data_IF_570737423403
#
_entry.id   IF_570737423403
#
_cell.length_a   1.000
_cell.length_b   1.000
_cell.length_c   1.000
_cell.angle_alpha   90.00
_cell.angle_beta   90.00
_cell.angle_gamma   90.00
#
_symmetry.space_group_name_H-M   'P 1'
#
loop_
_entity.id
_entity.type
_entity.pdbx_description
1 polymer ?
#
# COMPACT_ATOMS: atom_id res chain seq x y z
N UNK A 1 -33.28 4.72 8.31
CA UNK A 1 -33.13 3.72 6.85
C UNK A 1 -32.95 4.78 5.90
N UNK A 2 -34.26 5.60 5.88
CA UNK A 2 -34.64 6.56 4.60
C UNK A 2 -33.39 7.59 4.50
N UNK A 3 -32.73 7.85 5.97
CA UNK A 3 -31.90 8.92 5.40
C UNK A 3 -30.78 8.49 4.75
N UNK A 4 -30.38 7.69 5.70
CA UNK A 4 -28.97 6.94 5.12
C UNK A 4 -28.69 6.42 3.71
N UNK A 5 -29.95 5.70 3.34
CA UNK A 5 -30.08 5.57 1.61
C UNK A 5 -30.43 6.30 0.43
N UNK A 6 -31.21 7.79 1.18
CA UNK A 6 -30.79 9.17 0.41
C UNK A 6 -29.52 9.34 0.57
N UNK A 7 -28.88 9.75 1.56
CA UNK A 7 -27.44 9.90 1.75
C UNK A 7 -26.68 9.64 0.88
N UNK A 8 -26.33 8.45 1.21
CA UNK A 8 -25.68 7.38 -0.20
C UNK A 8 -25.97 7.02 -1.44
N UNK A 9 -27.41 7.65 -1.95
CA UNK A 9 -27.81 7.50 -3.07
C UNK A 9 -27.83 6.35 -3.33
N UNK A 10 -28.10 5.07 -2.53
CA UNK A 10 -28.33 3.62 -2.78
C UNK A 10 -29.55 3.42 -3.48
N UNK A 11 -30.50 3.79 -3.62
CA UNK A 11 -31.03 3.39 -5.23
C UNK A 11 -30.62 3.60 -6.46
N UNK A 12 -30.22 4.94 -6.53
CA UNK A 12 -29.60 5.35 -7.41
C UNK A 12 -28.22 4.62 -8.18
N UNK A 13 -27.69 3.87 -7.23
CA UNK A 13 -26.46 3.40 -7.42
C UNK A 13 -26.52 1.71 -7.53
N UNK A 14 -28.03 1.35 -7.61
CA UNK A 14 -28.85 -0.17 -7.18
C UNK A 14 -28.13 -0.77 -6.75
N UNK A 15 -28.14 -0.36 -5.03
CA UNK A 15 -27.66 -0.85 -4.15
C UNK A 15 -28.68 -1.18 -3.16
N UNK A 16 -28.06 -1.76 -2.23
CA UNK A 16 -29.16 -1.87 -0.83
C UNK A 16 -28.62 -1.97 0.71
N UNK A 17 -28.66 -1.29 1.77
CA UNK A 17 -28.38 -1.28 2.81
C UNK A 17 -27.28 -2.91 3.31
N UNK A 18 -28.07 -3.68 2.64
CA UNK A 18 -27.60 -5.24 3.34
C UNK A 18 -26.14 -5.85 1.93
N UNK A 19 -26.25 -5.01 1.02
CA UNK A 19 -25.80 -5.14 -0.08
C UNK A 19 -24.37 -4.38 0.48
N UNK A 20 -24.46 -3.07 1.03
CA UNK A 20 -23.07 -2.50 1.28
C UNK A 20 -22.62 -3.05 2.95
N UNK A 21 -23.70 -3.79 3.55
CA UNK A 21 -22.69 -4.32 4.67
C UNK A 21 -22.19 -5.83 4.55
N UNK A 22 -22.53 -6.66 3.67
CA UNK A 22 -22.04 -7.42 2.60
C UNK A 22 -20.96 -7.11 2.16
N UNK A 23 -21.39 -6.46 1.48
CA UNK A 23 -19.95 -5.62 0.82
C UNK A 23 -18.69 -5.26 1.88
N UNK A 24 -18.58 -4.18 2.99
CA UNK A 24 -18.15 -4.03 3.55
C UNK A 24 -17.62 -5.28 4.73
N UNK A 25 -18.20 -5.95 4.57
CA UNK A 25 -17.47 -6.98 5.48
C UNK A 25 -16.46 -7.64 4.54
N UNK A 26 -17.03 -8.54 3.34
CA UNK A 26 -15.95 -8.52 2.12
C UNK A 26 -14.51 -8.39 2.06
N UNK A 27 -14.76 -6.47 1.87
CA UNK A 27 -13.63 -5.81 1.71
C UNK A 27 -12.71 -5.81 3.23
N UNK A 28 -13.08 -5.41 3.78
CA UNK A 28 -12.96 -5.51 5.53
C UNK A 28 -12.49 -6.85 6.07
N UNK A 29 -12.65 -8.25 5.73
CA UNK A 29 -11.82 -9.54 5.72
C UNK A 29 -10.74 -9.96 4.52
N UNK A 30 -10.93 -8.95 3.27
CA UNK A 30 -10.10 -9.48 2.48
C UNK A 30 -8.84 -8.48 2.88
N UNK A 31 -9.05 -7.29 3.48
CA UNK A 31 -7.88 -6.15 3.92
C UNK A 31 -7.73 -6.33 5.15
N UNK A 32 -7.90 -7.13 6.29
CA UNK A 32 -7.50 -7.30 7.37
C UNK A 32 -6.06 -8.09 8.08
N UNK A 33 -6.05 -8.56 6.96
CA UNK A 33 -4.05 -9.00 6.90
C UNK A 33 -3.65 -7.74 7.24
N UNK A 34 -3.98 -6.53 6.97
CA UNK A 34 -3.17 -5.29 6.99
C UNK A 34 -2.79 -5.30 8.98
N UNK A 35 -3.12 -5.57 9.93
CA UNK A 35 -3.47 -5.14 11.25
C UNK A 35 -2.27 -6.21 11.36
N UNK A 36 -1.62 -6.77 10.73
CA UNK A 36 -0.53 -7.99 11.19
C UNK A 36 0.60 -7.76 10.57
N UNK A 37 0.04 -7.52 9.22
CA UNK A 37 1.45 -7.09 8.16
C UNK A 37 2.13 -5.81 8.47
N UNK A 38 0.80 -4.57 8.52
CA UNK A 38 1.71 -3.37 8.74
C UNK A 38 2.34 -3.10 10.38
N UNK A 39 1.86 -3.91 11.26
CA UNK A 39 3.27 -3.77 12.74
C UNK A 39 4.01 -4.63 12.48
N UNK A 40 4.17 -5.72 11.64
CA UNK A 40 5.45 -6.82 11.14
C UNK A 40 6.44 -5.74 9.92
N UNK A 41 6.20 -5.33 9.54
CA UNK A 41 6.95 -4.49 8.88
C UNK A 41 7.65 -3.16 9.11
N UNK A 42 6.16 -1.95 9.71
CA UNK A 42 7.04 -1.26 10.52
C UNK A 42 7.93 -1.55 12.25
N UNK A 43 7.24 -2.68 12.68
CA UNK A 43 8.14 -2.79 13.59
C UNK A 43 9.55 -2.96 13.58
N UNK A 44 10.15 -3.39 11.88
CA UNK A 44 11.08 -4.06 12.01
C UNK A 44 12.37 -2.82 11.99
N UNK A 45 11.85 -1.53 11.59
CA UNK A 45 12.34 -0.34 11.71
C UNK A 45 12.70 0.39 13.59
N UNK A 46 12.05 -0.74 14.74
CA UNK A 46 12.38 -0.29 15.54
C UNK A 46 10.64 0.17 16.45
N UNK A 47 10.10 0.54 15.76
CA UNK A 47 8.79 0.77 16.50
C UNK A 47 8.25 -0.05 17.20
N UNK A 48 7.13 0.26 18.02
CA UNK A 48 5.87 -0.43 19.19
C UNK A 48 4.72 -1.62 18.45
N UNK A 49 5.18 -2.61 18.10
CA UNK A 49 4.15 -3.10 17.20
C UNK A 49 2.94 -2.94 17.77
N UNK A 50 2.62 -3.05 19.17
CA UNK A 50 1.03 -2.89 19.62
C UNK A 50 0.49 -2.06 19.58
N UNK A 51 1.09 -0.09 19.66
CA UNK A 51 0.79 1.16 19.25
C UNK A 51 0.77 0.72 17.40
N UNK A 52 1.05 0.21 17.00
CA UNK A 52 1.26 -0.04 15.40
C UNK A 52 -0.42 -0.55 14.87
N UNK A 53 -0.61 -1.91 15.52
CA UNK A 53 -1.36 -2.61 15.29
C UNK A 53 -2.81 -1.63 15.84
N UNK A 54 -2.36 -0.28 16.53
CA UNK A 54 -3.85 0.51 17.09
C UNK A 54 -3.96 1.53 16.17
N UNK A 55 -2.85 1.85 15.41
CA UNK A 55 -2.77 3.12 14.76
C UNK A 55 -3.40 2.57 13.55
N UNK A 56 -3.18 1.58 13.19
CA UNK A 56 -3.13 0.79 11.95
C UNK A 56 -5.08 0.86 11.80
N UNK A 57 -5.35 0.41 12.57
CA UNK A 57 -7.33 0.32 13.12
C UNK A 57 -7.54 1.39 12.55
N UNK A 58 -7.29 2.72 13.51
CA UNK A 58 -7.28 3.89 13.80
C UNK A 58 -7.57 4.58 12.38
N UNK A 59 -6.59 4.72 11.72
CA UNK A 59 -6.04 5.47 10.45
C UNK A 59 -6.99 4.95 9.43
N UNK A 60 -7.32 3.64 9.49
CA UNK A 60 -8.08 2.99 8.11
C UNK A 60 -9.18 3.01 8.42
N UNK A 61 -10.30 2.91 9.91
CA UNK A 61 -11.15 3.67 10.30
C UNK A 61 -11.61 4.87 10.19
N UNK A 62 -10.50 5.89 10.63
CA UNK A 62 -10.76 7.08 9.81
C UNK A 62 -11.17 7.37 8.43
N UNK A 63 -10.21 6.91 7.48
CA UNK A 63 -9.82 7.58 6.53
C UNK A 63 -11.29 6.62 5.45
N UNK A 64 -11.34 5.90 5.74
CA UNK A 64 -12.61 4.95 5.82
C UNK A 64 -13.73 5.63 5.54
N UNK A 65 -14.26 5.72 6.59
CA UNK A 65 -15.23 6.70 7.24
C UNK A 65 -15.30 7.55 6.60
N UNK A 66 -14.13 8.97 6.40
CA UNK A 66 -14.13 10.32 5.31
C UNK A 66 -14.63 9.83 4.25
N UNK A 67 -14.00 8.29 3.42
CA UNK A 67 -13.84 7.94 1.93
C UNK A 67 -15.43 7.84 1.76
N UNK A 68 -16.41 7.46 3.02
CA UNK A 68 -17.32 7.02 2.51
C UNK A 68 -18.53 8.68 2.71
N UNK A 69 -18.07 9.24 3.58
CA UNK A 69 -19.14 10.12 4.07
C UNK A 69 -18.76 11.46 2.94
N UNK A 70 -17.85 11.51 2.59
CA UNK A 70 -17.25 12.64 1.97
C UNK A 70 -17.35 12.54 -0.04
N UNK A 71 -16.92 11.34 -0.08
CA UNK A 71 -16.33 11.10 -1.20
C UNK A 71 -17.72 9.92 -2.20
N UNK A 72 -18.85 9.00 -1.32
CA UNK A 72 -19.14 8.55 -1.29
C UNK A 72 -19.02 7.27 -2.35
N UNK A 73 -17.61 6.47 -1.96
CA UNK A 73 -17.12 5.55 -2.52
C UNK A 73 -16.52 4.38 -2.14
N UNK A 74 -17.25 2.76 -2.73
CA UNK A 74 -17.26 1.98 -2.08
C UNK A 74 -15.57 1.54 -1.35
N UNK A 75 -14.28 2.58 -1.38
CA UNK A 75 -13.05 2.36 -1.29
C UNK A 75 -12.61 2.24 -0.19
N UNK A 76 -11.76 1.13 -0.10
CA UNK A 76 -11.47 1.06 1.68
C UNK A 76 -10.06 1.52 1.58
N UNK A 77 -9.45 2.03 2.53
CA UNK A 77 -8.15 3.05 2.63
C UNK A 77 -7.86 2.21 4.00
N UNK A 78 -6.34 1.94 4.31
CA UNK A 78 -6.00 1.81 4.74
C UNK A 78 -4.09 2.08 4.82
N UNK A 79 -3.02 1.30 5.76
CA UNK A 79 -1.89 1.90 5.31
C UNK A 79 -1.11 1.02 4.02
N UNK A 80 -0.58 1.73 2.92
CA UNK A 80 -0.27 1.07 2.01
C UNK A 80 0.86 0.32 2.13
N UNK A 81 0.83 -1.11 1.80
CA UNK A 81 2.02 -1.80 1.69
C UNK A 81 3.42 -1.51 0.92
N UNK A 82 3.08 -0.69 -0.10
CA UNK A 82 4.49 0.02 -0.77
C UNK A 82 5.41 0.91 0.02
N UNK A 83 4.56 1.99 0.75
CA UNK A 83 4.50 3.02 0.99
C UNK A 83 5.06 2.23 2.30
N UNK A 84 4.62 1.33 2.61
CA UNK A 84 5.25 0.72 4.56
C UNK A 84 6.83 -0.19 4.57
N UNK A 85 6.59 -0.82 2.94
CA UNK A 85 8.12 -1.34 2.84
C UNK A 85 9.30 0.07 2.55
N UNK A 86 8.83 0.73 1.97
CA UNK A 86 9.79 2.27 1.41
C UNK A 86 10.10 2.80 2.57
N UNK A 87 9.47 3.15 3.51
CA UNK A 87 9.43 3.39 5.44
C UNK A 87 10.44 2.88 5.71
N UNK A 88 9.82 1.14 5.68
CA UNK A 88 11.07 0.37 6.85
C UNK A 88 12.42 0.11 6.29
N UNK A 89 12.38 -0.52 4.79
CA UNK A 89 13.51 -0.69 4.25
C UNK A 89 14.34 0.29 4.25
N UNK A 90 13.40 0.75 2.79
CA UNK A 90 14.32 1.81 2.02
C UNK A 90 14.73 2.65 3.26
N UNK A 91 14.25 3.75 3.80
CA UNK A 91 14.36 4.98 4.91
C UNK A 91 14.89 4.78 5.71
N UNK A 92 14.34 3.94 7.31
CA UNK A 92 14.82 3.40 7.76
C UNK A 92 16.12 2.85 8.55
N UNK A 93 15.91 1.62 7.21
CA UNK A 93 17.32 0.40 7.45
C UNK A 93 18.32 0.91 6.45
N UNK A 94 18.00 1.16 5.41
CA UNK A 94 18.73 0.79 3.82
C UNK A 94 19.65 2.69 4.14
N UNK A 95 18.77 4.04 4.42
CA UNK A 95 19.05 5.04 4.97
C UNK A 95 19.64 5.60 5.82
N UNK A 96 19.81 4.51 6.86
CA UNK A 96 20.11 4.75 8.02
C UNK A 96 19.05 5.81 8.94
N UNK A 97 17.98 6.07 8.72
CA UNK A 97 17.26 7.46 9.22
C UNK A 97 16.41 6.91 10.01
N UNK A 98 16.07 7.87 11.24
CA UNK A 98 15.55 7.56 12.49
C UNK A 98 14.07 7.12 11.90
N UNK A 99 13.50 6.04 12.38
CA UNK A 99 11.51 6.15 12.28
C UNK A 99 10.69 7.42 12.38
N UNK A 100 11.23 8.35 13.93
CA UNK A 100 10.66 9.23 13.83
C UNK A 100 10.99 10.30 12.76
N UNK A 101 11.65 10.81 12.19
CA UNK A 101 12.23 11.18 10.92
C UNK A 101 11.45 11.51 9.84
N UNK A 102 11.67 9.72 9.64
CA UNK A 102 10.75 9.52 8.60
C UNK A 102 9.03 9.49 8.75
N UNK A 103 8.65 9.03 9.88
CA UNK A 103 7.55 9.91 10.20
C UNK A 103 7.27 11.10 9.37
N UNK A 104 7.86 12.35 10.10
CA UNK A 104 7.94 13.81 10.02
C UNK A 104 7.87 13.93 8.32
N UNK A 105 8.81 12.99 7.69
CA UNK A 105 8.79 13.42 6.53
C UNK A 105 7.60 12.99 5.36
N UNK A 106 7.14 11.89 6.24
CA UNK A 106 5.53 11.45 5.86
C UNK A 106 4.43 12.47 6.42
N UNK A 107 4.51 12.96 6.94
CA UNK A 107 3.55 14.29 8.02
C UNK A 107 4.15 15.17 6.53
N UNK A 108 5.07 15.64 6.30
CA UNK A 108 5.32 16.87 5.49
C UNK A 108 4.71 16.60 3.95
N UNK A 109 5.25 15.33 3.34
CA UNK A 109 4.41 14.82 2.21
C UNK A 109 2.67 14.69 2.17
N UNK A 110 2.35 14.47 3.30
CA UNK A 110 0.80 15.00 3.62
C UNK A 110 0.31 15.89 3.45
N UNK A 111 1.02 16.80 3.91
CA UNK A 111 0.92 18.47 3.74
C UNK A 111 0.89 18.67 2.44
N UNK A 112 2.06 18.48 1.53
CA UNK A 112 2.44 18.98 0.47
C UNK A 112 1.27 18.08 -0.64
N UNK A 113 0.28 17.09 -0.38
CA UNK A 113 0.04 16.61 -1.10
C UNK A 113 -1.87 17.15 -0.75
N UNK A 114 -2.05 17.25 0.08
CA UNK A 114 -3.00 18.14 0.68
C UNK A 114 -3.38 19.81 -0.40
N UNK A 115 -1.80 19.94 -0.45
CA UNK A 115 -1.69 21.58 -0.83
C UNK A 115 -2.31 21.52 -2.25
N UNK A 116 -1.26 19.67 -3.08
CA UNK A 116 -1.82 19.85 -4.30
C UNK A 116 -3.12 19.62 -4.95
N UNK A 117 -3.47 18.83 -3.78
CA UNK A 117 -5.26 18.48 -4.02
C UNK A 117 -6.08 20.02 -4.27
N UNK A 118 -6.04 20.63 -3.23
CA UNK A 118 -6.54 21.75 -2.77
C UNK A 118 -6.33 22.79 -4.28
N UNK A 119 -5.02 22.95 -4.73
CA UNK A 119 -4.42 23.68 -5.74
C UNK A 119 -5.14 23.32 -7.58
N UNK A 120 -5.86 22.11 -6.68
CA UNK A 120 -6.33 21.21 -8.34
C UNK A 120 -5.38 21.07 -9.53
N UNK A 121 -4.09 20.95 -9.18
CA UNK A 121 -3.04 20.59 -10.18
C UNK A 121 -3.16 19.17 -10.17
N UNK A 122 -3.89 18.17 -9.89
CA UNK A 122 -4.53 17.03 -10.18
C UNK A 122 -4.57 16.25 -11.36
N UNK A 123 -5.19 17.20 -12.07
CA UNK A 123 -5.43 16.79 -13.53
C UNK A 123 -4.15 17.04 -13.96
N UNK A 124 -3.39 17.53 -14.07
CA UNK A 124 -2.15 18.19 -14.64
C UNK A 124 -1.02 16.70 -14.66
N UNK A 125 -1.11 16.50 -13.03
CA UNK A 125 -0.20 15.32 -12.72
C UNK A 125 -0.62 13.52 -13.22
N UNK A 126 -2.23 13.78 -13.12
CA UNK A 126 -2.39 12.45 -13.57
C UNK A 126 -2.65 12.48 -15.16
N UNK A 127 -3.03 13.54 -15.83
CA UNK A 127 -2.71 13.51 -17.34
C UNK A 127 -0.92 13.18 -17.85
N UNK A 128 -0.23 13.44 -16.81
CA UNK A 128 1.25 14.13 -17.02
C UNK A 128 1.80 12.69 -16.63
N UNK A 129 2.10 11.60 -16.35
CA UNK A 129 2.53 10.09 -16.69
C UNK A 129 2.11 9.38 -17.20
N UNK A 130 2.49 8.74 -18.19
CA UNK A 130 1.73 7.77 -19.32
C UNK A 130 1.73 6.39 -18.47
N UNK A 131 -0.16 6.11 -19.36
CA UNK A 131 -0.64 4.85 -18.43
C UNK A 131 0.22 3.92 -18.20
N UNK A 132 1.28 3.45 -19.42
CA UNK A 132 2.18 2.07 -18.97
C UNK A 132 3.46 2.25 -17.70
N UNK A 133 3.89 3.58 -17.84
CA UNK A 133 4.46 4.03 -16.59
C UNK A 133 4.29 4.05 -15.64
N UNK A 134 3.27 4.03 -15.15
CA UNK A 134 2.05 3.87 -14.07
C UNK A 134 1.33 2.49 -13.68
N UNK A 135 1.64 1.83 -14.80
CA UNK A 135 1.17 0.34 -14.74
C UNK A 135 2.59 -0.66 -13.96
N UNK A 136 3.65 0.00 -14.84
CA UNK A 136 4.92 -0.33 -14.31
C UNK A 136 5.25 0.06 -12.58
N UNK A 137 5.08 1.06 -12.50
CA UNK A 137 4.95 1.80 -11.12
C UNK A 137 4.52 0.55 -10.00
N UNK A 138 2.94 0.24 -10.28
CA UNK A 138 2.26 -0.78 -9.94
C UNK A 138 3.07 -2.48 -9.58
N UNK A 139 3.03 -2.78 -10.82
CA UNK A 139 3.82 -3.98 -10.82
C UNK A 139 5.17 -3.62 -9.89
N UNK A 140 5.49 -2.77 -10.15
CA UNK A 140 7.50 -2.93 -9.68
C UNK A 140 7.52 -2.99 -7.98
N UNK A 141 6.54 -2.54 -7.39
CA UNK A 141 6.01 -2.11 -6.26
C UNK A 141 5.52 -3.51 -5.73
N UNK A 142 4.83 -4.17 -6.19
CA UNK A 142 4.34 -5.51 -6.14
C UNK A 142 5.75 -6.39 -5.63
N UNK A 143 6.12 -6.38 -7.01
CA UNK A 143 7.25 -7.56 -6.82
C UNK A 143 8.39 -6.98 -6.21
N UNK A 144 8.86 -6.22 -5.28
CA UNK A 144 9.14 -5.21 -4.32
C UNK A 144 8.87 -6.14 -2.93
N UNK A 145 7.38 -5.70 -2.54
CA UNK A 145 6.75 -6.37 -1.88
C UNK A 145 6.75 -7.68 -1.77
N UNK A 146 6.60 -8.95 -2.67
CA UNK A 146 6.88 -10.35 -2.96
C UNK A 146 8.24 -10.61 -2.39
N UNK A 147 9.14 -9.56 -2.48
CA UNK A 147 11.09 -9.99 -2.46
C UNK A 147 11.23 -9.80 -1.22
N UNK A 148 10.25 -9.07 -0.49
CA UNK A 148 10.20 -8.72 1.19
C UNK A 148 9.65 -9.76 1.78
N UNK A 149 8.06 -10.62 1.30
CA UNK A 149 7.56 -11.57 1.54
C UNK A 149 8.92 -12.90 1.33
N UNK A 150 9.05 -13.50 0.32
CA UNK A 150 9.85 -14.24 -0.22
C UNK A 150 11.28 -14.62 1.06
N UNK A 151 11.86 -12.92 1.14
CA UNK A 151 12.63 -12.98 2.63
C UNK A 151 12.30 -12.96 4.14
N UNK A 152 11.20 -12.30 4.03
CA UNK A 152 10.41 -12.42 5.69
C UNK A 152 10.55 -13.78 5.93
N UNK A 153 9.50 -14.59 4.76
CA UNK A 153 9.25 -16.19 4.92
C UNK A 153 10.33 -17.02 4.79
N UNK A 154 11.92 -16.64 4.93
CA UNK A 154 12.39 -17.06 4.70
C UNK A 154 13.07 -18.18 3.63
N UNK A 155 12.21 -18.21 2.80
CA UNK A 155 12.28 -18.91 1.31
C UNK A 155 13.41 -18.90 0.05
N UNK A 156 14.04 -17.08 0.46
CA UNK A 156 15.40 -16.77 -0.01
C UNK A 156 15.84 -16.41 1.38
N UNK A 157 17.66 -15.85 0.84
CA UNK A 157 18.19 -15.28 1.68
C UNK A 157 19.70 -15.02 1.18
N UNK A 158 20.32 -14.06 1.59
CA UNK A 158 21.25 -13.14 1.03
C UNK A 158 22.45 -14.52 1.21
N UNK A 159 23.34 -13.75 -0.47
CA UNK A 159 24.24 -14.98 -0.75
C UNK A 159 25.26 -13.77 -1.09
N UNK A 160 26.45 -14.02 -0.44
CA UNK A 160 27.62 -13.24 -0.73
C UNK A 160 28.25 -13.25 -2.30
N UNK A 161 27.52 -14.58 -2.95
CA UNK A 161 28.22 -15.13 -4.20
C UNK A 161 27.10 -14.81 -5.08
N UNK A 162 25.63 -14.69 -5.05
CA UNK A 162 25.16 -14.38 -5.96
C UNK A 162 23.80 -13.47 -5.36
N UNK A 163 24.29 -12.56 -4.39
CA UNK A 163 23.09 -12.09 -3.68
C UNK A 163 21.99 -12.28 -3.11
N UNK A 164 21.03 -13.06 -3.87
CA UNK A 164 20.49 -14.45 -3.08
C UNK A 164 20.30 -15.53 -3.55
N UNK A 165 20.22 -16.40 -2.27
CA UNK A 165 19.91 -17.65 -2.88
C UNK A 165 18.97 -18.38 -1.91
N UNK A 166 18.58 -19.50 -2.35
CA UNK A 166 17.14 -20.12 -1.92
C UNK A 166 17.71 -20.75 -0.28
N UNK A 167 16.53 -20.19 0.71
CA UNK A 167 16.30 -20.88 1.92
C UNK A 167 16.58 -21.57 2.06
N UNK A 168 17.25 -22.51 3.64
CA UNK A 168 17.22 -23.74 3.99
C UNK A 168 15.84 -24.28 4.65
N UNK A 169 15.79 -25.10 3.56
CA UNK A 169 14.49 -26.35 4.23
C UNK A 169 14.67 -26.92 5.73
N UNK A 170 15.54 -26.97 6.46
CA UNK A 170 16.05 -27.50 7.62
C UNK A 170 15.87 -26.40 8.53
N UNK A 171 15.29 -25.06 8.37
CA UNK A 171 14.56 -24.27 9.18
C UNK A 171 13.17 -24.38 9.06
N UNK A 172 12.82 -24.60 10.88
CA UNK A 172 11.01 -25.00 10.80
C UNK A 172 9.84 -23.99 10.73
N UNK A 173 10.66 -22.83 10.49
CA UNK A 173 10.07 -21.34 10.46
C UNK A 173 9.75 -21.36 8.83
N UNK A 174 10.39 -21.95 8.03
CA UNK A 174 10.48 -22.09 6.43
C UNK A 174 8.94 -22.31 6.11
N UNK A 175 8.58 -23.42 7.07
CA UNK A 175 7.41 -24.96 6.49
C UNK A 175 6.31 -24.15 6.56
N UNK A 176 6.50 -22.81 7.68
CA UNK A 176 5.17 -22.04 8.31
C UNK A 176 4.92 -21.43 6.78
N UNK A 177 5.50 -20.50 6.70
CA UNK A 177 5.23 -19.98 4.76
C UNK A 177 5.15 -20.66 3.34
N UNK A 178 5.82 -21.85 3.79
CA UNK A 178 5.41 -22.57 2.60
C UNK A 178 4.02 -23.20 2.69
N UNK A 179 3.58 -23.99 3.86
CA UNK A 179 2.25 -24.04 4.17
C UNK A 179 0.94 -23.39 4.29
N UNK A 180 1.39 -21.65 4.60
CA UNK A 180 0.68 -20.49 4.36
C UNK A 180 0.59 -20.58 3.13
N UNK A 181 1.49 -20.24 2.28
CA UNK A 181 1.05 -20.18 0.75
C UNK A 181 0.59 -20.75 -0.17
N UNK A 182 0.61 -22.41 -0.05
CA UNK A 182 -0.07 -22.97 -0.53
C UNK A 182 -1.50 -23.08 0.15
N UNK A 183 -2.25 -22.99 1.21
CA UNK A 183 -3.34 -22.75 1.30
C UNK A 183 -3.99 -21.45 1.23
N UNK A 184 -3.19 -20.44 1.21
CA UNK A 184 -3.62 -19.08 0.26
C UNK A 184 -4.30 -19.28 -0.84
N UNK A 185 -3.33 -19.75 -1.86
CA UNK A 185 -3.02 -20.24 -2.97
C UNK A 185 -4.53 -21.06 -3.01
N UNK A 186 -4.55 -21.78 -2.68
CA UNK A 186 -5.85 -22.91 -2.89
C UNK A 186 -6.49 -22.27 -2.78
N UNK A 187 -7.15 -21.35 -1.78
CA UNK A 187 -8.26 -20.06 -1.06
C UNK A 187 -8.42 -19.20 -2.33
N UNK A 188 -7.63 -18.77 -2.79
CA UNK A 188 -7.16 -18.00 -3.67
C UNK A 188 -7.92 -18.23 -5.17
N UNK A 189 -7.30 -19.74 -5.28
CA UNK A 189 -7.91 -20.44 -6.92
C UNK A 189 -9.44 -20.77 -6.57
N UNK A 190 -9.74 -21.32 -5.65
CA UNK A 190 -11.32 -21.50 -5.11
C UNK A 190 -12.24 -20.29 -4.92
N UNK A 191 -11.18 -18.80 -4.80
CA UNK A 191 -12.49 -17.73 -4.96
C UNK A 191 -12.93 -17.80 -3.73
N UNK A 192 -12.41 -18.28 -2.58
CA UNK A 192 -12.77 -18.26 -0.93
C UNK A 192 -12.83 -16.76 -0.89
N UNK A 193 -13.73 -15.45 -0.30
CA UNK A 193 -13.55 -14.48 0.32
C UNK A 193 -12.55 -14.58 1.35
N UNK A 194 -11.75 -13.70 1.59
CA UNK A 194 -10.76 -13.79 2.78
C UNK A 194 -9.44 -14.58 2.24
N UNK A 195 -9.63 -15.00 1.43
CA UNK A 195 -8.52 -16.24 1.01
C UNK A 195 -7.09 -16.22 1.48
N UNK A 196 -6.53 -14.67 1.55
CA UNK A 196 -5.50 -14.26 2.31
C UNK A 196 -4.98 -14.23 4.05
N UNK A 197 -6.21 -13.43 4.89
CA UNK A 197 -6.63 -13.35 6.22
C UNK A 197 -6.66 -14.94 6.63
N UNK A 198 -7.77 -15.77 5.76
CA UNK A 198 -7.38 -17.33 6.15
C UNK A 198 -6.56 -18.03 6.28
N UNK A 199 -5.92 -17.94 4.88
CA UNK A 199 -4.62 -18.47 4.62
C UNK A 199 -3.78 -18.38 5.87
N UNK A 200 -3.33 -16.76 6.08
CA UNK A 200 -2.53 -16.67 7.76
C UNK A 200 -3.62 -17.15 9.01
N UNK A 201 -4.52 -17.57 8.85
CA UNK A 201 -4.93 -17.87 10.22
C UNK A 201 -4.52 -19.04 10.41
N UNK A 202 -4.72 -20.19 9.63
CA UNK A 202 -4.40 -21.73 9.13
C UNK A 202 -3.22 -21.68 9.27
N UNK A 203 -2.02 -20.72 8.59
CA UNK A 203 -0.73 -20.55 9.17
C UNK A 203 -0.15 -20.69 10.42
N UNK A 204 -1.06 -19.76 11.14
CA UNK A 204 -0.78 -19.12 12.60
C UNK A 204 -0.82 -20.06 13.34
N UNK A 205 -2.29 -20.86 13.31
CA UNK A 205 -2.44 -22.43 13.64
C UNK A 205 -1.53 -23.32 13.52
N UNK A 206 -0.95 -23.74 12.21
CA UNK A 206 -0.09 -24.84 12.10
C UNK A 206 1.17 -24.37 12.76
N UNK A 207 1.77 -23.01 12.61
CA UNK A 207 3.29 -22.12 13.83
C UNK A 207 2.63 -22.75 14.90
N UNK A 208 1.75 -23.00 15.64
CA UNK A 208 1.42 -23.11 17.15
C UNK A 208 1.62 -24.81 17.41
N UNK A 209 1.13 -25.41 16.43
CA UNK A 209 1.20 -27.24 16.00
C UNK A 209 2.31 -27.41 16.15
N UNK A 210 3.55 -27.17 15.05
CA UNK A 210 4.83 -27.17 14.69
C UNK A 210 4.98 -27.33 16.20
N UNK A 211 4.89 -26.22 16.95
CA UNK A 211 5.77 -25.52 18.51
C UNK A 211 6.66 -24.26 18.10
N UNK A 212 6.33 -23.52 16.84
CA UNK A 212 7.75 -22.55 16.67
C UNK A 212 6.79 -21.14 16.78
N UNK A 213 5.47 -21.07 17.29
CA UNK A 213 5.01 -20.23 17.74
C UNK A 213 3.78 -20.20 19.32
N UNK A 214 4.71 -19.20 19.93
CA UNK A 214 3.44 -19.87 21.10
C UNK A 214 2.45 -19.45 21.15
N UNK A 215 1.31 -19.94 21.75
CA UNK A 215 -0.04 -19.67 22.38
C UNK A 215 -0.48 -18.77 22.70
N UNK A 216 -1.54 -17.66 22.27
CA UNK A 216 -1.55 -16.69 22.23
C UNK A 216 -2.16 -16.74 23.99
N UNK A 217 -1.82 -15.80 24.63
CA UNK A 217 -2.12 -15.96 26.10
C UNK A 217 -3.86 -15.36 26.44
N UNK A 218 -4.23 -14.64 25.46
CA UNK A 218 -5.62 -13.87 25.68
C UNK A 218 -6.10 -13.92 24.52
N UNK A 219 -7.52 -13.51 23.86
CA UNK A 219 -7.85 -13.63 22.94
C UNK A 219 -8.62 -11.63 22.73
N UNK A 220 -8.89 -11.48 23.87
CA UNK A 220 -9.07 -10.10 24.14
C UNK A 220 -8.65 -9.92 24.97
N UNK A 221 -8.23 -8.17 24.79
CA UNK A 221 -7.44 -7.16 25.82
C UNK A 221 -8.08 -5.77 25.89
N UNK A 222 -7.67 -5.22 26.79
CA UNK A 222 -7.56 -4.04 26.54
C UNK A 222 -6.59 -2.95 24.90
N UNK A 223 -6.98 -1.81 24.46
CA UNK A 223 -6.90 -1.83 23.20
C UNK A 223 -5.45 -0.95 23.47
N UNK A 224 -4.00 -1.71 22.81
CA UNK A 224 -2.79 -1.28 22.94
C UNK A 224 -2.53 0.09 22.93
N UNK A 225 -2.16 0.85 24.03
CA UNK A 225 -1.74 2.35 23.44
C UNK A 225 -0.61 3.00 22.24
N UNK A 226 -1.42 3.64 22.13
CA UNK A 226 -0.83 4.60 21.18
C UNK A 226 0.06 5.82 21.55
N UNK A 227 0.70 5.68 22.72
CA UNK A 227 1.40 6.67 23.40
C UNK A 227 2.83 6.55 22.75
N UNK A 228 3.24 5.79 22.52
CA UNK A 228 4.72 5.59 21.50
C UNK A 228 4.71 6.20 20.34
N UNK A 229 3.90 6.02 19.24
CA UNK A 229 3.70 6.55 18.17
C UNK A 229 3.11 8.09 18.17
N UNK A 230 2.07 8.30 18.32
CA UNK A 230 1.33 9.46 18.60
C UNK A 230 2.33 10.66 18.74
N UNK A 231 2.02 12.22 18.13
CA UNK A 231 2.76 12.87 17.85
C UNK A 231 4.10 13.16 17.27
N UNK A 232 4.85 11.92 17.44
CA UNK A 232 6.48 12.08 17.44
C UNK A 232 6.31 12.33 15.26
N UNK A 233 5.84 12.27 14.61
CA UNK A 233 5.91 13.11 13.16
C UNK A 233 5.91 14.26 13.32
N UNK A 234 5.06 15.37 14.01
CA UNK A 234 5.23 16.55 14.33
C UNK A 234 5.98 16.96 15.20
N UNK A 235 6.60 16.46 16.39
CA UNK A 235 7.75 16.40 17.11
C UNK A 235 9.27 17.12 16.39
N UNK A 236 9.40 15.77 15.46
CA UNK A 236 10.45 15.76 14.57
C UNK A 236 10.43 16.57 13.74
N UNK A 237 9.72 17.32 12.60
CA UNK A 237 9.59 18.07 11.76
C UNK A 237 10.81 18.77 11.66
N UNK A 238 11.70 19.21 12.57
CA UNK A 238 13.12 20.12 12.72
C UNK A 238 13.76 19.55 12.55
N UNK A 239 13.78 17.86 12.29
CA UNK A 239 14.89 16.83 11.28
C UNK A 239 14.88 16.71 10.06
N UNK A 240 13.86 17.36 9.81
CA UNK A 240 13.64 17.47 8.07
C UNK A 240 15.21 18.43 7.06
N UNK A 241 16.11 18.18 8.14
CA UNK A 241 17.28 19.49 7.27
C UNK A 241 18.22 19.29 6.71
N UNK A 242 18.03 18.26 5.99
CA UNK A 242 19.09 17.66 4.82
C UNK A 242 18.31 17.45 3.96
N UNK A 243 19.29 17.50 2.53
CA UNK A 243 18.88 16.99 1.16
C UNK A 243 17.97 15.85 0.98
N UNK A 244 18.47 15.26 1.80
CA UNK A 244 18.29 13.66 1.46
C UNK A 244 16.85 13.61 2.34
N UNK A 245 16.83 14.00 3.37
CA UNK A 245 15.37 14.22 3.48
C UNK A 245 14.46 14.60 3.24
N UNK A 246 14.43 15.88 2.59
CA UNK A 246 13.90 16.37 1.28
C UNK A 246 13.54 15.12 -0.13
N UNK A 247 14.23 14.80 -0.62
CA UNK A 247 14.24 13.77 -1.51
C UNK A 247 13.32 12.41 -1.00
N UNK A 248 13.57 12.30 0.51
CA UNK A 248 12.06 10.84 1.31
C UNK A 248 10.90 12.26 1.09
N UNK A 249 10.67 13.16 1.28
CA UNK A 249 9.70 13.45 1.90
C UNK A 249 8.90 13.81 0.15
N UNK A 250 9.88 14.35 -0.96
CA UNK A 250 9.27 14.11 -2.19
C UNK A 250 8.62 12.49 -2.83
N UNK A 251 9.72 11.83 -2.55
CA UNK A 251 9.23 10.30 -3.11
C UNK A 251 8.12 10.02 -2.55
N UNK A 252 7.48 10.34 -0.97
CA UNK A 252 6.58 9.77 -0.16
C UNK A 252 5.65 10.39 -0.71
N UNK A 253 5.98 11.75 -1.69
CA UNK A 253 4.89 12.73 -2.18
C UNK A 253 4.28 11.97 -3.78
N UNK A 254 5.48 11.68 -4.58
CA UNK A 254 4.93 11.22 -5.92
C UNK A 254 4.64 9.53 -5.72
N UNK A 255 5.34 8.54 -5.41
CA UNK A 255 4.95 6.95 -5.02
C UNK A 255 3.25 6.89 -4.51
N UNK A 256 3.32 8.05 -3.43
CA UNK A 256 1.50 7.84 -2.63
C UNK A 256 0.47 8.72 -3.76
N UNK A 257 1.36 9.48 -4.37
CA UNK A 257 0.47 10.22 -5.66
C UNK A 257 -0.15 9.62 -7.04
N UNK A 258 0.95 8.33 -6.77
CA UNK A 258 0.77 7.73 -8.12
C UNK A 258 -0.02 6.17 -7.91
N UNK A 259 0.03 5.61 -6.50
CA UNK A 259 -0.54 4.21 -5.75
C UNK A 259 -1.69 4.98 -5.59
N UNK A 260 -2.12 5.96 -4.99
CA UNK A 260 -3.56 6.48 -4.91
C UNK A 260 -4.40 6.61 -6.29
N UNK A 261 -3.94 7.73 -6.96
CA UNK A 261 -4.82 7.78 -8.22
C UNK A 261 -4.61 6.66 -9.25
N UNK A 262 -3.65 5.64 -9.16
CA UNK A 262 -3.81 4.39 -10.02
C UNK A 262 -4.73 3.43 -9.22
N UNK A 263 -4.68 3.34 -7.75
CA UNK A 263 -6.00 2.31 -7.23
C UNK A 263 -7.11 3.13 -7.28
N UNK A 264 -7.20 4.16 -7.03
CA UNK A 264 -8.87 4.87 -7.19
C UNK A 264 -9.28 4.90 -8.49
N UNK A 265 -8.69 4.97 -9.58
CA UNK A 265 -9.01 5.20 -11.39
C UNK A 265 -9.56 3.67 -10.99
N UNK A 266 -8.63 2.43 -11.05
CA UNK A 266 -9.22 1.16 -11.20
C UNK A 266 -10.16 0.45 -10.15
N UNK A 267 -10.37 1.02 -9.15
CA UNK A 267 -11.25 0.25 -8.30
C UNK A 267 -12.59 1.23 -8.94
N UNK A 268 -12.99 2.44 -9.60
CA UNK A 268 -13.92 3.18 -9.72
C UNK A 268 -14.03 2.36 -10.87
N UNK A 269 -13.57 2.43 -11.99
CA UNK A 269 -13.77 1.51 -13.45
C UNK A 269 -14.44 0.34 -13.06
N UNK A 270 -13.60 -0.58 -11.75
CA UNK A 270 -14.14 -1.68 -11.62
C UNK A 270 -15.30 -1.71 -11.28
N UNK A 271 -15.96 -0.61 -10.25
CA UNK A 271 -17.09 -0.62 -9.78
C UNK A 271 -18.42 -0.09 -10.47
N UNK A 272 -18.05 0.20 -11.66
CA UNK A 272 -18.81 0.83 -12.78
C UNK A 272 -19.22 2.35 -12.66
N UNK A 273 -18.47 3.06 -12.24
CA UNK A 273 -18.93 4.47 -11.47
C UNK A 273 -18.28 5.84 -12.78
N UNK A 274 -17.16 5.11 -13.27
CA UNK A 274 -16.63 6.43 -14.48
C UNK A 274 -17.68 6.71 -14.97
N UNK A 275 -18.11 8.00 -15.04
CA UNK A 275 -18.36 8.81 -16.16
C UNK A 275 -17.92 9.80 -17.47
N UNK A 276 -18.05 9.10 -18.60
CA UNK A 276 -16.86 10.00 -19.49
C UNK A 276 -15.76 10.43 -19.25
N UNK A 277 -15.42 8.79 -19.35
CA UNK A 277 -13.74 8.35 -18.92
C UNK A 277 -13.19 9.45 -18.11
N UNK A 278 -13.93 9.82 -17.24
CA UNK A 278 -13.26 10.81 -15.94
C UNK A 278 -14.01 10.20 -14.32
N UNK A 279 -13.73 10.09 -13.58
CA UNK A 279 -14.00 9.47 -12.20
C UNK A 279 -14.62 11.34 -11.95
N UNK A 280 -16.00 10.84 -11.21
CA UNK A 280 -16.60 11.81 -10.65
C UNK A 280 -16.06 11.97 -9.21
N UNK A 281 -16.28 13.14 -8.49
CA UNK A 281 -15.94 13.53 -7.27
C UNK A 281 -14.25 12.71 -6.80
N UNK A 282 -13.46 13.23 -8.09
CA UNK A 282 -12.11 12.98 -7.60
C UNK A 282 -11.17 13.51 -6.73
N UNK A 283 -12.36 15.34 -6.83
CA UNK A 283 -11.32 16.14 -5.24
C UNK A 283 -11.77 15.20 -4.06
N UNK A 284 -12.61 15.20 -3.88
CA UNK A 284 -13.76 14.47 -2.80
C UNK A 284 -12.55 13.17 -2.26
N UNK A 285 -12.38 12.53 -3.29
CA UNK A 285 -11.57 11.36 -2.95
C UNK A 285 -10.52 11.03 -2.76
N UNK A 286 -9.73 12.28 -3.21
CA UNK A 286 -7.82 12.64 -3.15
C UNK A 286 -8.25 13.22 -1.74
N UNK A 287 -9.21 14.49 -1.48
CA UNK A 287 -9.54 14.73 0.02
C UNK A 287 -9.72 13.75 1.13
N UNK A 288 -10.25 12.81 1.35
CA UNK A 288 -10.39 11.72 1.76
C UNK A 288 -9.27 11.01 2.35
N UNK A 289 -8.71 10.32 0.77
CA UNK A 289 -6.94 9.61 1.04
C UNK A 289 -6.20 10.76 1.60
N UNK A 290 -6.08 12.13 1.21
CA UNK A 290 -5.36 12.62 2.10
C UNK A 290 -5.12 13.53 3.81
N UNK A 291 -6.39 13.45 4.13
CA UNK A 291 -6.61 13.22 5.15
C UNK A 291 -6.67 12.19 6.00
N UNK A 292 -6.43 11.44 5.90
CA UNK A 292 -6.47 9.83 5.75
C UNK A 292 -4.95 10.18 5.99
N UNK A 293 -3.82 10.02 5.13
CA UNK A 293 -2.62 9.99 5.03
C UNK A 293 -1.76 11.26 6.25
N UNK A 294 -2.43 12.36 6.51
CA UNK A 294 -2.15 13.23 7.20
C UNK A 294 -2.32 12.83 8.69
N UNK A 295 -3.45 12.23 8.88
CA UNK A 295 -4.38 11.55 10.56
C UNK A 295 -3.37 10.44 10.51
N UNK A 296 -3.03 9.32 9.92
CA UNK A 296 -2.16 8.56 9.55
C UNK A 296 -0.75 8.89 10.36
N UNK A 297 -0.22 9.87 9.91
CA UNK A 297 1.28 10.25 10.08
C UNK A 297 1.46 10.69 11.36
N UNK A 298 0.36 11.54 12.21
CA UNK A 298 -0.09 12.42 13.26
C UNK A 298 -0.18 11.09 14.14
N UNK A 299 -1.38 9.65 13.94
CA UNK A 299 -1.12 8.70 14.96
C UNK A 299 0.02 8.14 15.17
N UNK A 300 0.83 8.24 13.86
CA UNK A 300 2.22 7.27 14.17
C UNK A 300 2.05 6.12 13.39
N UNK A 301 1.99 5.76 12.01
CA UNK A 301 1.65 4.87 11.07
C UNK A 301 1.93 5.48 9.40
N UNK A 302 2.93 4.68 8.82
CA UNK A 302 3.20 5.02 7.57
C UNK A 302 1.77 5.73 6.69
N UNK A 303 2.34 6.30 5.23
CA UNK A 303 0.79 6.79 4.40
C UNK A 303 -0.25 5.51 4.49
N UNK A 304 -1.35 6.29 4.68
CA UNK A 304 -2.79 5.40 4.45
C UNK A 304 -3.55 5.66 3.04
N UNK A 305 -3.74 4.66 2.09
CA UNK A 305 -3.98 4.94 0.77
C UNK A 305 -4.77 3.92 0.72
N UNK A 306 -5.71 3.82 -0.88
CA UNK A 306 -6.73 3.33 -0.92
C UNK A 306 -6.60 1.87 -1.75
N UNK A 307 -7.65 0.70 -1.25
CA UNK A 307 -6.58 -0.34 -1.26
C UNK A 307 -7.23 -1.48 -2.52
N UNK A 308 -6.74 -2.19 -2.91
CA UNK A 308 -7.33 -2.53 -4.29
C UNK A 308 -7.83 -3.86 -3.88
N UNK A 309 -8.19 -4.74 -2.59
CA UNK A 309 -8.74 -5.92 -1.66
C UNK A 309 -10.26 -5.04 -1.84
N UNK A 310 -10.88 -3.59 -1.93
CA UNK A 310 -11.90 -2.87 -1.89
C UNK A 310 -12.97 -3.59 -4.00
N UNK A 311 -11.93 -4.47 -4.57
CA UNK A 311 -12.37 -5.08 -5.73
C UNK A 311 -13.01 -6.13 -5.25
N UNK A 312 -12.85 -6.97 -4.05
CA UNK A 312 -14.00 -8.00 -3.44
C UNK A 312 -15.17 -7.31 -2.99
N UNK A 313 -15.66 -6.30 -2.31
CA UNK A 313 -16.56 -6.20 -2.19
C UNK A 313 -17.19 -5.47 -3.30
N UNK A 314 -16.61 -4.44 -3.91
CA UNK A 314 -17.27 -4.35 -5.41
C UNK A 314 -17.84 -5.27 -6.01
N UNK A 315 -17.57 -6.33 -6.23
CA UNK A 315 -17.73 -7.49 -6.91
C UNK A 315 -18.64 -8.28 -6.28
N UNK A 316 -19.48 -7.87 -4.86
CA UNK A 316 -20.21 -8.54 -4.27
C UNK A 316 -21.45 -7.59 -3.98
N UNK A 317 -21.14 -6.48 -5.18
CA UNK A 317 -22.82 -5.38 -5.10
C UNK A 317 -22.08 -4.10 -4.51
N UNK A 318 -20.93 -3.91 -3.62
CA UNK A 318 -20.66 -2.59 -3.26
C UNK A 318 -21.01 -1.23 -4.33
N UNK A 319 -21.23 -0.30 -4.03
CA UNK A 319 -21.41 0.72 -5.25
C UNK A 319 -21.39 2.19 -4.33
N UNK A 320 -21.07 2.31 -2.82
CA UNK A 320 -21.31 3.12 -1.94
C UNK A 320 -20.67 3.83 -1.15
N UNK A 321 -20.33 4.84 -0.62
CA UNK A 321 -19.45 5.38 0.71
C UNK A 321 -20.40 4.48 1.55
N UNK A 322 -21.13 3.95 1.78
CA UNK A 322 -21.68 2.96 2.80
C UNK A 322 -21.08 2.04 2.93
N UNK A 323 -20.02 1.05 2.38
CA UNK A 323 -19.53 0.03 2.49
C UNK A 323 -18.34 0.55 3.10
N UNK A 324 -17.61 1.54 2.56
CA UNK A 324 -16.58 2.45 3.31
C UNK A 324 -16.84 2.27 4.81
N UNK A 325 -17.77 3.02 4.79
CA UNK A 325 -17.90 3.13 6.56
C UNK A 325 -18.29 2.11 7.25
N UNK A 326 -19.08 1.15 6.70
CA UNK A 326 -18.95 -0.31 7.67
C UNK A 326 -17.42 -1.19 7.84
N UNK A 327 -16.38 -0.74 6.53
CA UNK A 327 -15.56 -1.16 6.97
C UNK A 327 -14.49 -0.60 7.78
N UNK A 328 -14.46 0.54 7.93
CA UNK A 328 -14.13 1.62 9.00
C UNK A 328 -14.66 1.31 10.64
N UNK A 329 -16.27 0.32 10.89
CA UNK A 329 -16.63 0.10 11.62
C UNK A 329 -15.94 -0.98 12.16
N UNK A 330 -15.95 -2.06 10.96
CA UNK A 330 -14.84 -3.20 11.56
C UNK A 330 -13.75 -3.33 12.04
N UNK A 331 -13.02 -2.18 11.38
CA UNK A 331 -11.67 -1.63 11.94
C UNK A 331 -11.78 -1.35 13.53
N UNK A 332 -12.51 -0.25 13.66
CA UNK A 332 -12.87 0.06 15.37
C UNK A 332 -12.88 -1.38 16.08
N UNK A 333 -13.74 -2.03 15.34
CA UNK A 333 -14.21 -3.57 16.44
C UNK A 333 -12.93 -4.24 16.18
N UNK A 334 -12.22 -4.58 15.31
CA UNK A 334 -10.60 -5.12 15.14
C UNK A 334 -9.54 -4.85 16.66
N UNK A 335 -10.14 -3.34 17.08
CA UNK A 335 -9.06 -3.20 18.33
C UNK A 335 -9.10 -3.76 19.58
N UNK A 336 -10.40 -4.43 19.69
CA UNK A 336 -10.47 -5.45 20.59
C UNK A 336 -9.33 -7.04 20.67
N UNK A 337 -9.30 -7.42 19.58
CA UNK A 337 -8.67 -8.40 18.59
C UNK A 337 -6.87 -8.35 18.77
N UNK A 338 -6.55 -6.86 19.57
CA UNK A 338 -4.82 -7.25 19.73
C UNK A 338 -3.81 -8.05 20.32
N UNK A 339 -4.25 -9.09 21.11
CA UNK A 339 -3.60 -10.02 21.68
C UNK A 339 -2.97 -11.47 20.50
N UNK A 340 -4.14 -11.29 19.38
CA UNK A 340 -3.75 -12.25 18.30
C UNK A 340 -2.55 -12.07 17.67
N UNK A 341 -2.38 -10.85 18.02
CA UNK A 341 -1.18 -10.24 17.16
C UNK A 341 0.43 -11.30 17.70
N UNK A 342 0.45 -11.37 18.79
CA UNK A 342 1.54 -12.50 18.55
C UNK A 342 1.34 -13.81 18.20
N UNK A 343 0.69 -14.45 17.52
CA UNK A 343 1.14 -15.32 16.72
C UNK A 343 1.21 -15.30 15.32
N UNK A 344 0.82 -13.91 15.09
CA UNK A 344 1.33 -12.99 13.54
C UNK A 344 2.68 -13.24 13.49
N UNK A 345 3.61 -13.91 13.49
CA UNK A 345 4.90 -13.79 12.83
C UNK A 345 5.20 -13.16 11.73
N UNK A 346 6.78 -12.60 11.33
CA UNK A 346 6.92 -12.66 9.80
C UNK A 346 6.86 -13.57 8.95
N UNK A 347 6.81 -15.03 9.40
CA UNK A 347 6.41 -15.87 8.59
C UNK A 347 4.76 -16.33 8.43
N UNK A 348 4.03 -16.33 8.73
CA UNK A 348 2.68 -16.25 8.98
C UNK A 348 2.32 -14.64 8.34
N UNK A 349 2.58 -14.00 7.94
CA UNK A 349 2.64 -12.49 7.07
C UNK A 349 3.26 -12.66 5.95
N UNK A 350 4.29 -13.71 5.80
CA UNK A 350 4.75 -13.42 4.37
C UNK A 350 4.38 -14.24 3.42
N UNK A 351 3.25 -14.79 2.86
CA UNK A 351 2.52 -15.44 2.32
C UNK A 351 1.60 -14.48 1.90
N UNK A 352 0.74 -13.60 2.98
CA UNK A 352 0.08 -12.33 2.33
C UNK A 352 0.94 -11.39 1.30
N UNK A 353 2.35 -11.07 1.65
CA UNK A 353 3.07 -10.33 0.63
C UNK A 353 2.96 -10.92 -0.69
N UNK A 354 4.04 -12.54 -0.63
CA UNK A 354 3.96 -12.37 -1.69
C UNK A 354 2.78 -12.68 -2.86
N UNK A 355 1.44 -12.76 -2.39
CA UNK A 355 0.08 -12.72 -2.86
C UNK A 355 -0.44 -11.74 -3.56
N UNK A 356 -0.13 -10.77 -2.66
CA UNK A 356 -0.14 -9.28 -3.14
C UNK A 356 0.43 -9.10 -4.25
N UNK A 357 1.77 -9.36 -3.83
CA UNK A 357 3.11 -8.83 -5.13
C UNK A 357 2.74 -9.75 -6.70
N UNK A 358 1.65 -11.09 -6.74
CA UNK A 358 1.23 -11.39 -7.49
C UNK A 358 -0.17 -10.67 -8.29
N UNK A 359 -0.92 -10.24 -7.01
CA UNK A 359 -2.12 -9.42 -7.87
C UNK A 359 -1.39 -7.68 -8.30
N UNK A 360 -0.66 -7.30 -7.89
CA UNK A 360 0.29 -5.83 -7.77
C UNK A 360 0.47 -6.10 -9.62
N UNK A 361 1.19 -7.28 -9.95
CA UNK A 361 2.30 -7.69 -10.83
C UNK A 361 1.28 -8.14 -12.00
N UNK A 362 0.03 -7.81 -12.03
CA UNK A 362 -1.43 -8.49 -13.12
C UNK A 362 -0.64 -6.95 -14.41
N UNK A 363 -0.46 -5.85 -13.19
CA UNK A 363 -0.86 -4.48 -14.19
C UNK A 363 0.54 -5.01 -15.63
N UNK A 364 1.21 -5.53 -15.22
CA UNK A 364 2.08 -5.46 -16.21
C UNK A 364 1.49 -6.00 -17.56
N UNK A 365 0.34 -6.87 -17.65
CA UNK A 365 -0.46 -7.07 -18.85
C UNK A 365 -0.80 -5.69 -19.63
N UNK A 366 -1.38 -4.73 -18.81
CA UNK A 366 -1.65 -3.73 -19.58
C UNK A 366 -0.03 -2.83 -20.05
N UNK A 367 0.83 -3.09 -19.96
CA UNK A 367 2.35 -1.89 -20.87
C UNK A 367 2.01 -2.79 -21.93
N UNK A 368 2.53 -2.13 -22.99
CA UNK A 368 2.51 -1.94 -24.72
C UNK A 368 4.26 -2.12 -24.56
N UNK A 369 4.19 -3.64 -24.47
CA UNK A 369 5.81 -4.51 -24.07
C UNK A 369 6.21 -4.28 -25.94
N UNK A 370 5.55 -4.51 -26.70
CA UNK A 370 5.73 -4.46 -28.32
C UNK A 370 6.52 -2.83 -28.53
N UNK A 371 6.15 -1.77 -28.17
CA UNK A 371 6.64 -0.78 -28.22
C UNK A 371 8.27 -0.70 -27.12
N UNK A 372 9.01 -0.83 -28.11
CA UNK A 372 10.49 -0.65 -26.98
C UNK A 372 10.80 0.85 -26.22
N UNK A 373 10.19 1.57 -26.53
CA UNK A 373 10.34 3.09 -26.23
C UNK A 373 9.83 3.31 -25.02
N UNK A 374 8.88 2.16 -24.56
CA UNK A 374 7.71 2.23 -23.55
C UNK A 374 7.96 0.99 -22.48
N UNK A 375 8.57 -0.35 -23.49
CA UNK A 375 9.20 -1.29 -22.46
C UNK A 375 10.28 -1.06 -21.88
N UNK A 376 11.25 -0.96 -22.23
CA UNK A 376 12.22 -0.68 -21.79
C UNK A 376 12.44 -0.14 -20.47
N UNK A 377 11.64 2.01 -20.28
CA UNK A 377 11.60 2.26 -18.89
C UNK A 377 10.63 0.90 -18.00
N UNK A 378 9.42 0.77 -18.45
CA UNK A 378 8.32 -0.05 -17.61
C UNK A 378 9.86 -1.41 -17.20
N UNK A 379 10.15 -2.20 -17.76
CA UNK A 379 11.14 -3.10 -17.41
C UNK A 379 12.01 -2.57 -16.21
N UNK A 380 13.19 -1.69 -16.53
CA UNK A 380 13.80 -0.87 -15.47
C UNK A 380 12.90 -0.49 -14.10
N UNK A 381 11.94 -0.28 -14.33
CA UNK A 381 11.07 0.35 -12.79
C UNK A 381 10.84 -0.98 -12.16
N UNK A 382 10.10 -1.74 -13.01
CA UNK A 382 9.71 -3.19 -12.47
C UNK A 382 10.62 -4.32 -11.83
N UNK A 383 12.31 -4.32 -12.75
CA UNK A 383 12.98 -5.13 -11.60
C UNK A 383 13.94 -4.45 -10.88
N UNK A 384 14.05 -2.93 -10.57
CA UNK A 384 14.91 -2.09 -10.27
C UNK A 384 14.30 -2.20 -8.85
N UNK A 385 13.11 -2.12 -8.58
CA UNK A 385 12.67 -1.98 -7.33
C UNK A 385 13.15 -3.29 -6.49
N UNK A 386 12.67 -4.59 -6.66
CA UNK A 386 12.97 -5.72 -5.50
C UNK A 386 15.00 -5.59 -5.65
N UNK A 387 15.67 -5.15 -6.85
CA UNK A 387 16.62 -5.46 -6.72
C UNK A 387 18.15 -4.72 -6.34
N UNK A 388 17.45 -3.52 -6.49
CA UNK A 388 18.22 -2.05 -5.39
C UNK A 388 17.40 -2.14 -3.81
N UNK A 389 16.68 -2.84 -3.61
CA UNK A 389 15.83 -2.75 -2.20
C UNK A 389 15.36 -1.14 -2.10
N UNK A 390 15.21 -0.62 -3.20
CA UNK A 390 14.88 0.90 -2.83
C UNK A 390 13.85 1.16 -4.21
N UNK A 391 12.23 1.70 -3.73
CA UNK A 391 11.36 1.75 -4.92
C UNK A 391 11.76 3.68 -5.28
N UNK A 392 12.46 4.07 -4.90
CA UNK A 392 13.28 5.07 -5.14
C UNK A 392 14.08 5.45 -6.78
N UNK A 393 14.65 3.76 -6.41
CA UNK A 393 15.92 3.74 -7.54
C UNK A 393 15.48 2.89 -8.72
N UNK A 394 14.34 1.71 -8.44
CA UNK A 394 13.50 1.28 -9.64
C UNK A 394 12.59 2.48 -9.95
N UNK A 395 12.12 3.32 -9.46
CA UNK A 395 11.42 4.24 -10.06
C UNK A 395 12.36 5.66 -11.14
N UNK A 396 13.57 5.67 -10.82
CA UNK A 396 14.15 7.00 -11.33
C UNK A 396 15.22 5.77 -12.53
N UNK A 397 15.52 5.10 -12.09
CA UNK A 397 15.66 4.08 -13.98
C UNK A 397 15.28 4.31 -14.82
N UNK A 398 13.62 3.83 -14.85
CA UNK A 398 12.59 4.30 -15.40
C UNK A 398 12.45 5.85 -15.87
N UNK A 399 12.16 6.61 -14.94
CA UNK A 399 11.73 7.74 -15.33
C UNK A 399 12.96 8.49 -16.25
N UNK A 400 13.94 8.07 -15.86
CA UNK A 400 15.04 9.02 -16.85
C UNK A 400 15.01 8.18 -18.05
N UNK A 401 15.27 6.75 -18.29
CA UNK A 401 15.30 6.06 -19.36
C UNK A 401 14.17 6.37 -20.25
N UNK A 402 13.10 6.95 -19.85
CA UNK A 402 11.72 7.02 -20.58
C UNK A 402 11.83 8.39 -21.61
N UNK A 403 12.10 9.88 -20.91
CA UNK A 403 12.59 10.99 -22.03
C UNK A 403 13.72 10.64 -23.14
N UNK A 404 14.65 9.70 -22.68
CA UNK A 404 15.64 8.84 -23.53
C UNK A 404 15.09 8.45 -24.56
N UNK A 405 14.52 7.17 -23.83
CA UNK A 405 14.03 5.66 -24.98
C UNK A 405 12.68 6.75 -26.50
N UNK A 406 12.04 7.53 -26.06
CA UNK A 406 11.19 8.47 -26.64
C UNK A 406 12.05 9.24 -27.59
N UNK A 407 13.07 10.17 -27.01
CA UNK A 407 13.50 10.95 -28.46
C UNK A 407 14.41 10.07 -29.33
N UNK A 408 15.01 9.11 -28.66
CA UNK A 408 14.96 7.69 -29.81
C UNK A 408 14.21 7.32 -30.74
N UNK A 409 12.55 6.69 -30.30
CA UNK A 409 11.83 6.76 -31.61
C UNK A 409 11.42 7.91 -31.78
N UNK A 410 12.06 9.14 -31.71
CA UNK A 410 11.60 10.38 -32.69
C UNK A 410 10.27 11.03 -31.89
N UNK A 411 9.69 10.60 -30.82
CA UNK A 411 8.62 11.11 -30.43
C UNK A 411 8.45 11.86 -29.11
N UNK A 412 9.26 13.04 -29.34
CA UNK A 412 9.65 13.57 -28.13
C UNK A 412 8.31 14.63 -27.88
N UNK A 413 7.59 14.90 -28.85
CA UNK A 413 6.50 15.54 -28.47
C UNK A 413 5.58 14.90 -27.90
N UNK A 414 5.18 13.61 -27.21
CA UNK A 414 4.31 13.21 -26.29
C UNK A 414 4.97 13.39 -25.16
N UNK A 415 6.25 13.53 -24.75
CA UNK A 415 6.71 13.65 -23.42
C UNK A 415 6.10 14.95 -23.16
N UNK A 416 5.28 14.44 -21.75
CA UNK A 416 4.73 16.02 -20.42
C UNK A 416 5.57 16.32 -20.06
N UNK A 417 5.53 18.02 -20.11
CA UNK A 417 6.89 18.46 -19.14
C UNK A 417 6.46 18.06 -17.66
N UNK A 418 5.82 17.51 -17.18
CA UNK A 418 6.02 16.65 -15.58
C UNK A 418 7.13 15.81 -15.88
N UNK A 419 7.02 15.05 -17.23
CA UNK A 419 8.03 13.64 -17.22
C UNK A 419 9.57 14.72 -17.11
N UNK A 420 9.68 15.33 -17.82
CA UNK A 420 10.70 16.37 -17.92
C UNK A 420 11.37 16.98 -16.56
N UNK A 421 10.23 17.29 -15.91
CA UNK A 421 10.60 17.51 -14.34
C UNK A 421 10.97 16.52 -13.86
N UNK A 422 10.57 15.34 -13.82
CA UNK A 422 10.68 14.02 -13.16
C UNK A 422 12.65 13.64 -13.28
N UNK A 423 12.33 13.84 -14.96
CA UNK A 423 13.52 13.22 -15.43
C UNK A 423 14.74 13.93 -14.53
N UNK A 424 14.65 15.61 -14.77
CA UNK A 424 15.41 16.44 -13.72
C UNK A 424 16.04 15.78 -12.12
N UNK A 425 14.74 16.01 -11.67
CA UNK A 425 14.35 15.41 -10.08
C UNK A 425 15.47 14.28 -10.13
N UNK A 426 15.39 13.12 -10.57
CA UNK A 426 15.80 11.75 -10.43
C UNK A 426 17.25 11.73 -11.14
N UNK A 427 17.61 12.92 -11.68
CA UNK A 427 18.91 12.63 -12.04
C UNK A 427 19.39 13.65 -11.27
N UNK A 428 19.46 14.63 -10.26
CA UNK A 428 19.46 15.23 -9.48
C UNK A 428 20.19 14.06 -8.16
N UNK A 429 18.47 13.46 -7.82
CA UNK A 429 18.67 12.41 -6.85
C UNK A 429 19.71 11.70 -7.14
N UNK A 430 20.33 10.61 -7.90
CA UNK A 430 21.57 10.16 -7.97
C UNK A 430 22.71 11.12 -8.13
N UNK A 431 22.78 11.95 -8.54
CA UNK A 431 23.88 13.13 -8.37
C UNK A 431 24.77 13.29 -6.82
N UNK A 432 23.27 13.85 -5.94
CA UNK A 432 23.48 13.99 -4.72
C UNK A 432 23.47 13.00 -3.70
N UNK A 433 23.11 11.91 -3.93
CA UNK A 433 23.32 10.65 -3.42
C UNK A 433 24.45 9.95 -3.35
N UNK A 434 25.01 10.37 -4.61
CA UNK A 434 26.56 9.69 -5.13
C UNK A 434 26.56 8.44 -5.27
N UNK A 435 25.31 7.61 -5.96
CA UNK A 435 25.20 6.33 -6.58
C UNK A 435 25.05 6.45 -8.04
#
# INVERSE_FOLDING_TARGET
MNAISNFFHLKENNSSFKTELLAGLTTFVSMSYILFVNPNVLGASGMDKGALFTVTALSAAFTCIVMGLVANYPIASAPTLGLNAFFTYTVCLGMHVKWQTALAAVFVASILFILLTVFKVREMIIDAIPADIKYAISAGIGLFIAFIGLQGGKLIQNSDSTLVTIGSLNNPTVWITIFGLFITIFLMIARVPGAIFIGMIISAVFGVVIGQIPMPKSIISSVPSIAPTFGQAIFHIGDINTVQMWVVVFTFLLVTFFDTTGTLIGLVQQAGLMKDNKMPRAGEALAADSSGMLVGSVLGTSPVGAFVESSSGIAVGGRTGLTAVWVGIFFLISTIFSPILSVFTTQVTAPALIIVGVLMAENLANVHWTNLEIAIPCFLIAIGMPLTYSISDGLGWGIIVYPISMIAAKRFKEITPMMWILFVVFVIYYIVLNV
#
